data_IF_318500787973
#
_entry.id   IF_318500787973
#
_cell.length_a   1.000
_cell.length_b   1.000
_cell.length_c   1.000
_cell.angle_alpha   90.00
_cell.angle_beta   90.00
_cell.angle_gamma   90.00
#
_symmetry.space_group_name_H-M   'P 1'
#
loop_
_entity.id
_entity.type
_entity.pdbx_description
1 polymer ?
#
# COMPACT_ATOMS: atom_id res chain seq x y z
N UNK A 1 10.23 -55.33 -78.50
CA UNK A 1 9.79 -54.48 -77.13
C UNK A 1 10.71 -53.85 -75.86
N UNK A 2 11.35 -52.78 -76.07
CA UNK A 2 12.69 -52.64 -75.46
C UNK A 2 12.05 -52.27 -73.28
N UNK A 3 13.26 -53.03 -72.93
CA UNK A 3 13.21 -53.03 -71.54
C UNK A 3 13.35 -52.10 -70.58
N UNK A 4 12.46 -52.02 -69.71
CA UNK A 4 12.40 -50.68 -69.04
C UNK A 4 13.31 -51.14 -67.46
N UNK A 5 14.15 -50.88 -67.75
CA UNK A 5 15.18 -50.86 -66.54
C UNK A 5 14.71 -50.17 -64.82
N UNK A 6 14.86 -50.26 -63.72
CA UNK A 6 14.27 -50.18 -62.44
C UNK A 6 14.77 -48.67 -62.12
N UNK A 7 13.96 -47.94 -62.06
CA UNK A 7 14.65 -46.15 -61.78
C UNK A 7 14.78 -46.13 -60.37
N UNK A 8 16.30 -45.40 -60.48
CA UNK A 8 16.32 -44.89 -59.34
C UNK A 8 15.74 -44.41 -58.52
N UNK A 9 16.00 -45.02 -57.08
CA UNK A 9 15.80 -44.00 -55.75
C UNK A 9 16.58 -43.03 -55.48
N UNK A 10 16.29 -41.89 -55.74
CA UNK A 10 16.72 -40.56 -55.42
C UNK A 10 17.00 -40.73 -54.20
N UNK A 11 17.90 -40.56 -53.37
CA UNK A 11 18.73 -40.46 -51.63
C UNK A 11 18.12 -38.75 -51.48
N UNK A 12 17.96 -39.17 -50.66
CA UNK A 12 16.71 -37.93 -49.71
C UNK A 12 18.43 -36.89 -49.78
N UNK A 13 18.28 -35.70 -49.66
CA UNK A 13 19.22 -34.85 -49.86
C UNK A 13 19.60 -34.45 -47.73
N UNK A 14 21.01 -34.85 -47.59
CA UNK A 14 21.66 -35.06 -46.01
C UNK A 14 21.68 -33.14 -45.96
N UNK A 15 21.53 -32.47 -46.94
CA UNK A 15 21.39 -31.00 -46.69
C UNK A 15 20.38 -29.59 -45.86
N UNK A 16 19.12 -30.72 -46.39
CA UNK A 16 17.98 -30.38 -45.35
C UNK A 16 17.71 -30.86 -43.84
N UNK A 17 18.28 -31.95 -43.49
CA UNK A 17 18.36 -32.24 -42.10
C UNK A 17 19.53 -31.37 -41.42
N UNK A 18 20.34 -30.94 -41.79
CA UNK A 18 21.13 -30.48 -41.18
C UNK A 18 21.12 -28.97 -41.18
N UNK A 19 19.97 -27.82 -42.29
CA UNK A 19 19.70 -26.90 -41.73
C UNK A 19 18.71 -26.60 -41.02
N UNK A 20 17.63 -27.64 -41.18
CA UNK A 20 16.91 -27.47 -40.40
C UNK A 20 16.94 -27.78 -38.85
N UNK A 21 17.92 -28.93 -38.28
CA UNK A 21 18.82 -28.69 -37.15
C UNK A 21 19.50 -27.44 -36.76
N UNK A 22 20.04 -26.51 -37.75
CA UNK A 22 20.38 -25.31 -37.34
C UNK A 22 19.56 -24.51 -36.92
N UNK A 23 18.65 -24.39 -38.03
CA UNK A 23 17.28 -23.44 -37.89
C UNK A 23 16.66 -24.01 -36.34
N UNK A 24 16.47 -24.63 -35.80
CA UNK A 24 15.27 -25.18 -34.50
C UNK A 24 16.88 -24.86 -33.34
N UNK A 25 18.01 -25.35 -33.55
CA UNK A 25 19.22 -24.32 -32.33
C UNK A 25 19.25 -23.05 -32.73
N UNK A 26 19.34 -22.54 -33.48
CA UNK A 26 19.34 -20.93 -33.47
C UNK A 26 17.52 -20.48 -33.12
N UNK A 27 16.88 -21.02 -33.66
CA UNK A 27 15.26 -20.36 -32.64
C UNK A 27 15.30 -20.85 -31.16
N UNK A 28 16.15 -22.01 -30.35
CA UNK A 28 16.21 -21.96 -29.34
C UNK A 28 17.19 -21.38 -28.59
N UNK A 29 18.35 -20.92 -29.37
CA UNK A 29 19.28 -20.00 -28.83
C UNK A 29 18.10 -18.37 -28.55
N UNK A 30 17.88 -18.38 -29.87
CA UNK A 30 16.91 -16.67 -29.59
C UNK A 30 16.21 -17.27 -28.91
N UNK A 31 14.94 -17.96 -28.56
CA UNK A 31 14.43 -18.27 -27.23
C UNK A 31 14.73 -17.98 -26.27
N UNK A 32 15.78 -18.85 -25.53
CA UNK A 32 16.30 -18.84 -24.46
C UNK A 32 16.96 -17.26 -24.14
N UNK A 33 17.68 -16.49 -25.43
CA UNK A 33 18.05 -15.27 -25.45
C UNK A 33 16.88 -14.18 -24.80
N UNK A 34 15.89 -14.40 -25.62
CA UNK A 34 14.77 -13.74 -25.19
C UNK A 34 14.14 -13.85 -23.55
N UNK A 35 14.03 -15.03 -23.51
CA UNK A 35 13.22 -15.35 -21.69
C UNK A 35 14.38 -14.87 -21.14
N UNK A 36 16.23 -14.60 -21.42
CA UNK A 36 16.69 -14.09 -20.71
C UNK A 36 16.77 -12.57 -20.74
N UNK A 37 16.89 -12.31 -21.85
CA UNK A 37 16.54 -10.79 -21.99
C UNK A 37 15.41 -10.20 -21.14
N UNK A 38 14.17 -11.17 -21.28
CA UNK A 38 12.87 -10.74 -20.33
C UNK A 38 13.32 -10.71 -18.92
N UNK A 39 13.85 -11.76 -18.87
CA UNK A 39 14.20 -11.86 -17.28
C UNK A 39 15.09 -10.93 -16.77
N UNK A 40 15.96 -10.47 -17.39
CA UNK A 40 17.09 -9.57 -16.94
C UNK A 40 16.65 -8.52 -17.18
N UNK A 41 15.57 -8.33 -18.29
CA UNK A 41 14.53 -6.81 -18.50
C UNK A 41 13.52 -6.46 -17.46
N UNK A 42 13.16 -7.91 -16.43
CA UNK A 42 12.88 -7.60 -15.32
C UNK A 42 14.04 -7.31 -14.26
N UNK A 43 14.60 -6.15 -14.73
CA UNK A 43 15.08 -5.63 -13.45
C UNK A 43 14.25 -4.98 -12.41
N UNK A 44 14.11 -5.52 -10.93
CA UNK A 44 13.30 -5.34 -10.41
C UNK A 44 13.34 -3.57 -10.25
N UNK A 45 12.10 -3.51 -10.73
CA UNK A 45 11.23 -1.85 -10.84
C UNK A 45 10.65 -1.78 -9.59
N UNK A 46 11.85 -2.52 -8.55
CA UNK A 46 11.59 -2.44 -6.31
C UNK A 46 11.51 -0.81 -6.22
N UNK A 47 11.17 -0.37 -5.43
CA UNK A 47 10.85 0.77 -4.58
C UNK A 47 12.04 0.21 -3.50
N UNK A 48 12.90 0.86 -3.02
CA UNK A 48 14.02 0.98 -1.78
C UNK A 48 13.15 1.73 -0.63
N UNK A 49 12.00 0.53 -0.11
CA UNK A 49 11.38 1.06 0.84
C UNK A 49 11.39 1.65 1.79
N UNK A 50 11.01 2.96 2.16
CA UNK A 50 11.44 4.26 3.02
C UNK A 50 9.97 3.99 4.52
N UNK A 51 8.76 3.25 3.54
CA UNK A 51 7.35 3.45 4.08
C UNK A 51 6.26 2.54 3.38
N UNK A 52 5.16 2.84 4.09
CA UNK A 52 3.68 2.40 3.61
C UNK A 52 2.93 3.27 3.64
N UNK A 53 2.01 3.57 2.78
CA UNK A 53 1.27 4.55 3.02
C UNK A 53 -0.76 3.92 2.34
N UNK A 54 -1.28 4.08 3.26
CA UNK A 54 -2.06 3.53 3.02
C UNK A 54 -3.72 4.66 2.90
N UNK A 55 -4.39 4.89 1.78
CA UNK A 55 -5.53 5.19 1.59
C UNK A 55 -6.34 4.34 1.87
N UNK A 56 -7.83 5.05 2.80
CA UNK A 56 -8.44 4.30 2.95
C UNK A 56 -10.02 5.34 2.87
N UNK A 57 -11.00 4.85 2.00
CA UNK A 57 -12.14 5.55 1.51
C UNK A 57 -13.56 4.64 2.38
N UNK A 58 -14.03 5.65 2.91
CA UNK A 58 -15.07 4.93 4.20
C UNK A 58 -16.59 5.89 3.51
N UNK A 59 -17.41 4.90 3.85
CA UNK A 59 -18.78 4.80 2.69
C UNK A 59 -19.66 4.54 3.44
N UNK A 60 -21.04 4.98 3.70
CA UNK A 60 -21.82 4.45 4.47
C UNK A 60 -21.97 4.68 5.73
N UNK A 61 -21.65 6.27 6.40
CA UNK A 61 -21.63 6.22 7.73
C UNK A 61 -22.81 7.55 8.21
N UNK A 62 -22.98 7.12 9.35
CA UNK A 62 -24.17 8.09 9.69
C UNK A 62 -23.28 9.45 9.88
N UNK A 63 -24.46 10.68 9.51
CA UNK A 63 -24.06 11.98 9.31
C UNK A 63 -23.77 12.61 10.72
N UNK A 64 -24.15 12.37 11.68
CA UNK A 64 -24.14 12.42 13.45
C UNK A 64 -22.51 11.73 14.05
N UNK A 65 -21.98 10.78 13.03
CA UNK A 65 -20.92 10.49 13.29
C UNK A 65 -19.66 11.24 12.43
N UNK A 66 -20.41 11.27 11.66
CA UNK A 66 -19.06 11.99 10.65
C UNK A 66 -18.71 13.47 11.20
N UNK A 67 -19.77 14.43 11.68
CA UNK A 67 -19.94 15.61 11.97
C UNK A 67 -19.81 15.53 13.23
N UNK A 68 -19.08 14.63 14.29
CA UNK A 68 -18.67 14.68 15.67
C UNK A 68 -17.36 14.99 15.77
N UNK A 69 -16.78 16.24 15.76
CA UNK A 69 -15.66 16.60 16.40
C UNK A 69 -15.15 16.12 17.71
N UNK A 70 -15.39 15.45 18.13
CA UNK A 70 -14.47 14.77 19.54
C UNK A 70 -14.40 13.84 19.09
N UNK A 71 -15.51 12.71 18.40
CA UNK A 71 -15.53 10.94 18.48
C UNK A 71 -14.32 11.01 17.18
N UNK A 72 -14.17 11.51 15.56
CA UNK A 72 -13.24 11.26 14.51
C UNK A 72 -12.12 11.28 15.02
N UNK A 73 -11.84 12.52 16.04
CA UNK A 73 -9.99 12.42 16.47
C UNK A 73 -9.79 11.46 17.26
N UNK A 74 -11.08 10.79 18.50
CA UNK A 74 -10.74 9.45 19.50
C UNK A 74 -10.82 8.33 18.93
N UNK A 75 -11.39 8.18 17.66
CA UNK A 75 -11.27 7.04 16.79
C UNK A 75 -9.46 6.93 16.13
N UNK A 76 -9.66 8.11 15.77
CA UNK A 76 -8.20 7.62 14.53
C UNK A 76 -6.82 7.91 16.10
N UNK A 77 -7.22 8.63 16.41
CA UNK A 77 -5.95 8.03 17.98
C UNK A 77 -5.97 6.51 18.59
N UNK A 78 -7.04 6.15 18.76
CA UNK A 78 -6.95 4.86 19.36
C UNK A 78 -6.69 3.89 17.90
N UNK A 79 -6.80 4.02 16.77
CA UNK A 79 -6.18 3.26 15.30
C UNK A 79 -4.89 3.80 15.32
N UNK A 80 -4.34 4.79 15.77
CA UNK A 80 -2.89 4.78 15.99
C UNK A 80 -2.16 4.22 16.99
N UNK A 81 -2.97 4.21 18.25
CA UNK A 81 -2.08 3.34 18.89
C UNK A 81 -2.80 2.16 19.12
N UNK A 82 -3.57 1.46 18.05
CA UNK A 82 -4.11 0.28 18.07
C UNK A 82 -2.63 -0.40 17.03
N UNK A 83 -2.38 0.42 15.60
CA UNK A 83 -1.44 0.67 15.08
C UNK A 83 0.57 0.42 15.96
N UNK A 84 0.34 0.33 16.76
CA UNK A 84 1.62 1.08 17.74
C UNK A 84 2.30 2.15 17.02
N UNK A 85 1.84 3.35 16.64
CA UNK A 85 2.13 4.58 16.32
C UNK A 85 2.65 5.90 17.29
N UNK A 86 3.27 6.40 17.53
CA UNK A 86 3.36 6.67 18.36
C UNK A 86 2.91 8.76 17.90
N UNK A 87 1.78 9.31 18.49
CA UNK A 87 0.94 10.42 18.33
C UNK A 87 1.93 11.34 18.92
N UNK A 88 2.70 12.31 18.41
CA UNK A 88 3.54 13.69 18.12
C UNK A 88 2.60 14.54 19.11
N UNK A 89 1.64 15.09 18.10
CA UNK A 89 0.72 16.38 17.76
C UNK A 89 -0.37 15.85 17.12
N UNK A 90 -1.55 16.90 17.23
CA UNK A 90 -2.63 16.69 16.10
C UNK A 90 -3.59 18.12 16.19
N UNK A 91 -4.06 18.33 14.94
CA UNK A 91 -4.89 19.57 14.52
C UNK A 91 -5.82 18.96 13.52
N UNK A 92 -6.98 19.95 14.07
CA UNK A 92 -7.94 19.44 13.01
C UNK A 92 -8.69 20.88 12.99
N UNK A 93 -9.75 20.94 11.71
CA UNK A 93 -10.54 21.70 11.40
C UNK A 93 -12.43 21.27 11.81
N UNK A 94 -13.03 22.14 11.97
CA UNK A 94 -14.51 21.75 12.09
C UNK A 94 -15.11 23.19 11.08
N UNK A 95 -15.58 22.44 10.25
CA UNK A 95 -16.20 23.01 8.86
C UNK A 95 -17.60 24.01 9.52
N UNK A 96 -17.75 24.94 9.42
CA UNK A 96 -18.96 25.73 10.04
C UNK A 96 -20.27 25.09 9.42
N UNK A 97 -20.47 24.51 8.05
CA UNK A 97 -21.72 24.01 7.99
C UNK A 97 -21.56 22.46 8.81
N UNK A 98 -21.09 21.88 7.94
CA UNK A 98 -20.30 20.19 8.57
C UNK A 98 -19.24 19.94 8.19
N UNK A 99 -18.87 19.03 9.00
CA UNK A 99 -17.60 17.74 8.27
C UNK A 99 -16.30 18.72 8.98
N UNK A 100 -15.35 17.74 9.34
CA UNK A 100 -14.23 17.81 9.43
C UNK A 100 -12.88 17.70 8.88
N UNK A 101 -11.88 18.05 9.32
CA UNK A 101 -10.40 18.02 8.26
C UNK A 101 -9.28 17.89 9.71
N UNK A 102 -8.38 17.04 9.38
CA UNK A 102 -7.35 16.59 10.68
C UNK A 102 -6.48 16.20 10.04
N UNK A 103 -5.31 15.96 10.83
CA UNK A 103 -4.01 15.60 10.78
C UNK A 103 -3.51 15.24 12.10
N UNK A 104 -2.96 13.94 12.09
CA UNK A 104 -2.45 13.04 13.49
C UNK A 104 -0.82 13.28 12.92
N UNK A 105 0.30 14.06 13.46
CA UNK A 105 1.68 13.64 13.21
C UNK A 105 2.15 12.93 14.37
N UNK A 106 2.62 11.89 14.10
CA UNK A 106 3.15 10.56 14.63
C UNK A 106 4.60 10.85 14.24
N UNK A 107 5.20 10.04 14.76
CA UNK A 107 6.72 10.22 14.38
C UNK A 107 7.38 9.18 13.62
N UNK A 108 6.29 8.45 12.74
CA UNK A 108 6.20 7.75 11.83
C UNK A 108 6.25 8.37 10.83
N UNK A 109 5.37 9.51 11.08
CA UNK A 109 4.75 10.31 9.76
C UNK A 109 3.61 11.35 10.12
N UNK A 110 2.01 10.43 9.40
CA UNK A 110 1.30 11.39 9.50
C UNK A 110 -0.30 10.65 9.50
N UNK A 111 -1.11 10.44 10.15
CA UNK A 111 -2.43 10.11 9.58
C UNK A 111 -3.46 11.55 9.89
N UNK A 112 -4.06 11.60 7.78
CA UNK A 112 -5.00 12.76 7.83
C UNK A 112 -5.96 12.00 7.68
N UNK A 113 -7.42 12.94 7.78
CA UNK A 113 -8.75 12.62 7.38
C UNK A 113 -9.76 13.55 7.14
N UNK A 114 -10.61 13.42 6.16
CA UNK A 114 -11.46 14.28 5.81
C UNK A 114 -12.89 13.65 6.21
N UNK A 115 -13.79 14.37 6.18
CA UNK A 115 -15.33 13.78 6.55
C UNK A 115 -16.50 14.55 5.46
N UNK A 116 -17.01 14.01 4.83
CA UNK A 116 -17.96 14.55 4.45
C UNK A 116 -19.75 13.82 4.79
N UNK A 117 -20.07 14.66 6.24
CA UNK A 117 -21.20 13.97 6.56
C UNK A 117 -22.45 13.54 5.58
N UNK A 118 -22.89 15.06 4.99
CA UNK A 118 -23.79 14.72 3.53
C UNK A 118 -23.97 13.82 2.73
N UNK A 119 -22.68 13.20 2.81
CA UNK A 119 -22.40 11.99 1.48
C UNK A 119 -22.06 10.85 2.80
N UNK A 120 -22.15 10.52 3.84
CA UNK A 120 -21.77 9.41 4.46
C UNK A 120 -20.50 9.42 4.09
N UNK A 121 -19.42 9.61 4.14
CA UNK A 121 -18.27 9.58 3.39
C UNK A 121 -17.19 10.14 4.08
N UNK A 122 -16.08 9.27 3.92
CA UNK A 122 -14.86 10.20 5.05
C UNK A 122 -13.68 9.49 4.01
N UNK A 123 -12.53 10.02 4.07
CA UNK A 123 -11.50 9.56 3.68
C UNK A 123 -10.15 9.69 4.49
N UNK A 124 -9.20 8.52 4.50
CA UNK A 124 -8.23 8.46 5.67
C UNK A 124 -6.93 8.03 4.96
N UNK A 125 -5.83 8.84 5.31
CA UNK A 125 -4.63 8.74 4.65
C UNK A 125 -3.44 8.45 5.93
N UNK A 126 -3.23 7.10 5.81
CA UNK A 126 -2.12 6.59 7.05
C UNK A 126 -0.90 6.65 6.08
N UNK A 127 0.59 7.48 6.47
CA UNK A 127 1.88 7.00 5.94
C UNK A 127 2.83 6.76 6.95
N UNK A 128 3.53 5.98 7.30
CA UNK A 128 4.11 5.39 7.95
C UNK A 128 6.07 5.32 7.48
N UNK A 129 6.59 5.80 7.97
CA UNK A 129 8.42 4.91 7.70
C UNK A 129 8.53 3.64 9.09
N UNK A 130 7.46 3.75 9.69
CA UNK A 130 7.52 2.10 10.28
C UNK A 130 7.93 0.74 9.69
N UNK A 131 8.40 -0.42 11.00
CA UNK A 131 8.70 -1.54 10.24
C UNK A 131 7.26 -1.99 8.76
N UNK A 132 7.63 -3.10 8.24
CA UNK A 132 7.02 -3.94 7.35
C UNK A 132 5.54 -4.09 8.30
N UNK A 133 4.36 -4.05 7.81
CA UNK A 133 2.97 -4.39 8.29
C UNK A 133 2.64 -5.22 7.54
N UNK A 134 2.28 -6.61 7.76
CA UNK A 134 1.85 -7.20 6.20
C UNK A 134 0.15 -6.37 6.34
N UNK A 135 0.01 -6.50 4.92
CA UNK A 135 -1.32 -6.20 4.29
C UNK A 135 -1.69 -7.02 3.61
N UNK A 136 -3.33 -6.82 3.53
CA UNK A 136 -3.54 -7.92 2.13
C UNK A 136 -3.64 -7.72 1.33
N UNK A 137 -3.87 -8.51 0.08
CA UNK A 137 -3.78 -8.74 -1.48
C UNK A 137 -2.32 -7.67 -1.85
N UNK A 138 -2.21 -7.50 -3.14
CA UNK A 138 -1.15 -6.72 -3.30
C UNK A 138 -0.86 -5.16 -2.85
N UNK A 139 0.56 -4.57 -3.31
CA UNK A 139 0.20 -3.14 -3.08
C UNK A 139 0.02 -2.66 -4.70
N UNK A 140 -1.25 -1.77 -4.32
CA UNK A 140 -1.61 -1.01 -5.44
C UNK A 140 -3.31 -1.61 -5.83
N UNK A 141 -3.54 -2.86 -5.64
CA UNK A 141 -4.82 -3.75 -5.46
C UNK A 141 -5.76 -2.80 -4.15
N UNK A 142 -6.94 -2.53 -4.98
CA UNK A 142 -8.06 -2.06 -3.92
C UNK A 142 -8.80 -3.06 -3.29
N UNK A 143 -9.01 -3.25 -2.06
CA UNK A 143 -9.37 -4.45 -0.88
C UNK A 143 -10.73 -3.86 -0.64
N UNK A 144 -12.10 -4.54 -1.13
CA UNK A 144 -12.95 -3.82 -0.61
C UNK A 144 -13.31 -4.83 0.45
N UNK A 145 -14.67 -3.04 1.31
CA UNK A 145 -15.33 -3.91 2.40
C UNK A 145 -16.15 -3.91 2.48
N UNK A 146 -17.25 -5.00 2.25
CA UNK A 146 -18.90 -4.57 1.74
C UNK A 146 -20.06 -4.71 3.18
N UNK A 147 -19.39 -4.11 4.57
CA UNK A 147 -20.26 -4.24 6.01
C UNK A 147 -19.93 -5.22 6.47
N UNK A 148 -19.20 -6.52 5.55
CA UNK A 148 -19.21 -7.46 6.50
C UNK A 148 -17.71 -8.34 6.83
N UNK A 149 -17.42 -8.39 5.42
CA UNK A 149 -15.65 -8.86 4.74
C UNK A 149 -15.16 -7.80 3.91
N UNK A 150 -13.59 -8.24 4.08
CA UNK A 150 -12.68 -7.43 2.94
C UNK A 150 -12.10 -8.45 2.41
N UNK A 151 -12.22 -8.18 0.58
CA UNK A 151 -12.43 -9.18 -0.59
C UNK A 151 -11.13 -8.36 -1.38
N UNK A 152 -9.87 -8.81 -1.53
CA UNK A 152 -8.82 -8.59 -2.80
C UNK A 152 -10.08 -8.42 -4.18
N UNK A 153 -9.20 -8.20 -5.04
CA UNK A 153 -9.67 -8.02 -6.54
C UNK A 153 -9.52 -9.32 -7.16
N UNK A 154 -9.18 -10.53 -6.56
CA UNK A 154 -9.29 -11.84 -7.36
C UNK A 154 -10.25 -12.62 -6.87
N UNK A 155 -11.38 -12.16 -5.84
CA UNK A 155 -12.06 -12.58 -4.70
C UNK A 155 -11.29 -13.44 -3.63
N UNK A 156 -10.54 -13.52 -3.16
CA UNK A 156 -9.88 -14.01 -1.72
C UNK A 156 -9.93 -13.04 -0.85
N UNK A 157 -10.80 -13.75 0.26
CA UNK A 157 -10.98 -13.02 1.24
C UNK A 157 -10.10 -12.42 2.17
N UNK A 158 -9.76 -11.67 2.51
CA UNK A 158 -8.65 -10.74 3.32
C UNK A 158 -8.93 -11.16 4.93
N UNK A 159 -8.24 -11.90 5.40
CA UNK A 159 -8.46 -12.49 6.85
C UNK A 159 -7.52 -11.78 7.25
N UNK A 160 -8.42 -11.03 8.51
CA UNK A 160 -7.37 -10.28 9.38
C UNK A 160 -7.11 -10.82 10.38
N UNK A 161 -5.72 -10.74 10.86
CA UNK A 161 -5.36 -10.91 12.21
C UNK A 161 -5.62 -9.45 13.02
N UNK A 162 -6.26 -9.48 13.62
CA UNK A 162 -6.64 -8.47 14.50
C UNK A 162 -5.06 -7.43 14.97
N UNK A 163 -4.27 -8.42 15.48
CA UNK A 163 -3.20 -8.29 15.95
C UNK A 163 -2.03 -7.57 15.42
N UNK A 164 -2.42 -7.13 14.10
CA UNK A 164 -1.57 -6.76 12.95
C UNK A 164 -1.42 -5.17 13.20
N UNK A 165 -0.74 -4.41 13.58
CA UNK A 165 -0.29 -3.00 13.16
C UNK A 165 -1.12 -2.32 12.61
N UNK A 166 -0.64 -1.54 11.22
CA UNK A 166 -1.54 -1.03 10.19
C UNK A 166 -2.88 -1.57 10.14
N UNK A 167 -3.15 -2.92 9.73
CA UNK A 167 -4.59 -3.63 9.90
C UNK A 167 -5.28 -3.46 11.23
N UNK A 168 -4.95 -3.35 12.08
CA UNK A 168 -5.34 -3.26 13.75
C UNK A 168 -6.32 -1.71 13.30
N UNK A 169 -5.54 -0.79 12.75
CA UNK A 169 -5.93 0.74 12.51
C UNK A 169 -7.01 0.33 11.80
N UNK A 170 -6.87 0.03 10.56
CA UNK A 170 -8.02 -0.22 9.32
C UNK A 170 -9.32 -0.49 10.22
N UNK A 171 -9.20 -1.41 10.33
CA UNK A 171 -10.47 -2.68 11.24
C UNK A 171 -10.99 -1.46 12.14
N UNK A 172 -10.05 -1.03 13.09
CA UNK A 172 -10.59 -0.53 14.42
C UNK A 172 -11.03 1.28 13.43
N UNK A 173 -11.39 1.69 12.57
CA UNK A 173 -11.56 3.26 11.97
C UNK A 173 -12.67 2.31 11.36
N UNK A 174 -12.94 1.51 10.79
CA UNK A 174 -14.19 1.00 9.83
C UNK A 174 -15.41 0.67 10.90
N UNK A 175 -15.06 -0.11 11.55
CA UNK A 175 -15.79 -0.47 12.97
C UNK A 175 -16.13 0.34 13.75
N UNK A 176 -15.39 1.24 14.21
CA UNK A 176 -15.52 2.33 15.08
C UNK A 176 -16.77 3.65 14.31
N UNK A 177 -16.75 3.24 13.16
CA UNK A 177 -17.55 4.34 12.81
C UNK A 177 -18.93 4.08 11.69
N UNK A 178 -18.82 2.69 11.97
CA UNK A 178 -19.98 1.61 11.43
C UNK A 178 -20.40 1.87 10.63
N UNK A 179 -18.92 1.89 9.18
CA UNK A 179 -19.13 1.80 8.05
C UNK A 179 -20.11 1.02 7.17
N UNK A 180 -20.78 1.40 6.38
CA UNK A 180 -21.17 0.36 5.60
C UNK A 180 -20.73 -0.28 4.19
N UNK A 181 -19.68 0.05 4.19
CA UNK A 181 -18.52 -0.13 3.09
C UNK A 181 -17.53 0.33 3.30
N UNK A 182 -16.39 -0.16 2.48
CA UNK A 182 -14.95 0.49 2.43
C UNK A 182 -14.33 0.30 1.35
N UNK A 183 -13.37 1.29 0.71
CA UNK A 183 -12.22 0.74 0.00
C UNK A 183 -10.93 1.35 0.14
N UNK A 184 -9.80 -0.01 0.90
CA UNK A 184 -8.47 0.12 0.88
C UNK A 184 -7.77 0.15 -0.14
N UNK A 185 -6.37 0.84 -0.43
CA UNK A 185 -5.11 0.49 -1.21
C UNK A 185 -4.42 1.25 -0.81
N UNK A 186 -3.31 0.37 -0.62
CA UNK A 186 -2.20 0.37 -0.34
C UNK A 186 -0.89 0.54 -0.93
N UNK A 187 0.51 1.03 -0.98
CA UNK A 187 1.46 1.52 -2.09
C UNK A 187 3.03 1.25 -0.85
N UNK A 188 3.83 0.82 -1.52
CA UNK A 188 5.16 0.87 -0.82
C UNK A 188 5.92 2.14 -1.67
N UNK A 189 6.31 2.94 -0.67
CA UNK A 189 6.98 4.38 -1.11
C UNK A 189 8.46 4.39 -0.52
N UNK A 190 9.00 5.29 -1.58
CA UNK A 190 10.54 4.95 -1.42
C UNK A 190 11.09 5.73 -2.22
N UNK A 191 12.51 5.57 -2.18
CA UNK A 191 13.22 6.01 -3.59
C UNK A 191 13.41 4.32 -4.68
N UNK A 192 12.91 4.64 -6.14
CA UNK A 192 13.63 3.78 -7.03
C UNK A 192 14.59 3.18 -7.14
N UNK A 193 14.78 1.74 -7.34
CA UNK A 193 16.28 1.65 -6.74
C UNK A 193 16.99 1.70 -8.12
N UNK A 194 16.55 2.15 -9.08
CA UNK A 194 17.36 3.02 -10.00
C UNK A 194 18.48 4.15 -10.09
N UNK A 195 17.61 4.78 -9.08
CA UNK A 195 18.22 6.51 -8.76
C UNK A 195 19.36 5.81 -7.65
N UNK A 196 19.70 4.35 -7.41
CA UNK A 196 20.40 4.45 -6.19
C UNK A 196 21.82 3.23 -7.39
N UNK A 197 22.70 4.36 -6.72
CA UNK A 197 24.31 3.07 -7.93
C UNK A 197 24.57 2.23 -6.25
N UNK A 198 24.91 1.13 -6.97
CA UNK A 198 25.72 0.21 -6.00
C UNK A 198 25.90 0.40 -5.02
N UNK A 199 26.47 1.50 -4.41
CA UNK A 199 27.49 1.77 -3.53
C UNK A 199 26.95 2.66 -2.04
N UNK A 200 25.46 2.75 -2.50
CA UNK A 200 24.98 3.62 -1.36
C UNK A 200 23.92 2.62 -0.42
N UNK A 201 24.81 1.53 -0.13
CA UNK A 201 23.51 0.73 0.89
C UNK A 201 24.79 0.88 2.28
N UNK A 202 24.66 1.64 2.45
CA UNK A 202 25.33 2.12 4.04
C UNK A 202 24.62 2.21 5.22
N UNK A 203 24.04 0.49 5.44
CA UNK A 203 23.09 0.83 6.64
C UNK A 203 23.84 1.20 7.78
N UNK A 204 24.59 2.26 7.91
CA UNK A 204 25.00 2.54 9.20
C UNK A 204 23.99 3.39 10.18
N UNK A 205 23.66 2.37 10.96
CA UNK A 205 22.57 2.83 12.41
C UNK A 205 23.28 3.58 12.90
N UNK A 206 24.67 3.97 12.86
CA UNK A 206 25.68 5.55 13.67
C UNK A 206 25.16 6.61 13.07
N UNK A 207 24.32 6.99 11.62
CA UNK A 207 23.79 8.32 10.72
C UNK A 207 22.16 8.56 11.26
N UNK A 208 21.94 7.33 11.94
CA UNK A 208 20.39 7.77 12.34
C UNK A 208 20.10 8.01 14.03
N UNK A 209 21.37 8.50 14.58
CA UNK A 209 20.87 9.31 16.02
C UNK A 209 20.31 10.85 15.27
N UNK A 210 19.39 10.56 15.66
CA UNK A 210 18.85 11.99 15.51
C UNK A 210 18.72 12.84 16.42
N UNK A 211 18.98 14.11 15.68
CA UNK A 211 18.83 15.20 16.96
C UNK A 211 17.26 15.31 17.47
N UNK A 212 16.70 15.64 18.51
CA UNK A 212 15.22 15.59 19.19
C UNK A 212 14.88 16.31 18.04
N UNK A 213 13.56 15.71 17.15
CA UNK A 213 13.20 16.77 16.84
C UNK A 213 12.34 18.10 17.08
N UNK A 214 12.29 19.03 16.96
CA UNK A 214 11.37 20.52 17.62
C UNK A 214 10.48 20.33 16.46
N UNK A 215 9.18 20.68 17.28
CA UNK A 215 8.26 20.97 16.52
C UNK A 215 7.97 22.09 16.04
N UNK A 216 8.17 22.71 14.85
CA UNK A 216 8.05 24.09 14.88
C UNK A 216 6.65 24.23 13.99
N UNK A 217 5.62 25.00 15.29
CA UNK A 217 4.45 25.77 15.02
C UNK A 217 4.70 26.77 14.19
N UNK A 218 3.53 26.94 13.16
CA UNK A 218 3.96 28.68 12.57
C UNK A 218 3.61 29.41 12.96
N UNK A 219 3.60 30.84 13.17
CA UNK A 219 3.21 31.82 13.89
C UNK A 219 2.13 32.05 13.72
N UNK A 220 0.89 32.52 14.52
CA UNK A 220 -0.17 32.33 13.81
C UNK A 220 -1.59 31.59 13.90
N UNK A 221 -1.03 30.11 14.00
CA UNK A 221 -1.81 28.85 14.19
C UNK A 221 -3.10 29.26 15.60
N UNK A 222 -3.48 30.48 16.23
CA UNK A 222 -4.00 30.44 17.06
C UNK A 222 -5.52 30.20 17.02
N UNK A 223 -5.88 29.89 15.33
CA UNK A 223 -7.32 29.43 15.35
C UNK A 223 -7.27 27.81 15.32
N UNK A 224 -6.38 27.26 15.69
CA UNK A 224 -6.51 25.67 15.46
C UNK A 224 -6.41 25.27 17.42
N UNK A 225 -7.96 24.94 17.31
CA UNK A 225 -7.42 24.53 18.98
C UNK A 225 -6.88 22.95 18.97
N UNK A 226 -5.99 22.91 20.06
CA UNK A 226 -5.55 21.35 20.33
C UNK A 226 -7.05 21.20 21.17
N UNK A 227 -6.84 19.62 21.09
CA UNK A 227 -7.92 19.03 22.08
C UNK A 227 -7.70 19.17 23.40
N UNK A 228 -8.84 19.01 24.61
CA UNK A 228 -8.24 19.20 25.97
C UNK A 228 -8.00 17.82 26.03
N UNK A 229 -6.81 17.80 26.87
CA UNK A 229 -6.20 16.47 27.73
C UNK A 229 -7.30 15.61 28.29
N UNK A 230 -7.51 14.42 27.60
CA UNK A 230 -8.48 13.39 27.61
C UNK A 230 -7.97 13.18 28.79
N UNK A 231 -8.69 13.17 30.14
CA UNK A 231 -8.96 12.44 31.00
C UNK A 231 -10.05 11.61 30.81
N UNK A 232 -9.71 10.45 29.83
CA UNK A 232 -10.39 9.16 29.58
C UNK A 232 -9.77 8.35 30.60
N UNK A 233 -10.55 7.78 31.27
CA UNK A 233 -10.34 6.63 32.27
C UNK A 233 -10.93 5.39 31.88
N UNK A 234 -9.82 4.57 31.79
CA UNK A 234 -10.78 3.21 31.12
C UNK A 234 -11.61 3.05 31.38
N UNK A 235 -12.18 2.01 30.50
CA UNK A 235 -13.68 1.54 30.60
C UNK A 235 -13.26 0.47 31.65
N UNK A 236 -14.02 0.04 32.63
CA UNK A 236 -13.96 -1.01 33.51
C UNK A 236 -14.90 -1.79 32.58
N UNK A 237 -14.80 -3.22 32.54
CA UNK A 237 -15.28 -4.00 32.25
C UNK A 237 -16.49 -4.49 32.54
#
# INVERSE_FOLDING_TARGET
LPDHGPGRAEAPFPMRRELLRRAIACCFALGCAWTLWVRLGQVEQGVHRLGTHIILEVAGVNFDVLDNATLIPSVLRAAADAASLTVLDEVYHEFPVQGLSGLLLISESHLSYHTWPEHGYASVDLFTCGPPSPLPCRPLDTVRFDGATWACPDGTRAVLSQDSGLWAAVSLIVSALGAGGADLTWMERGVPRRLFGPEQHSSDPARLRGVPGQVIRPRGAEHLRPLPESGLGAPEL
#
